data_IF_493842195809
#
_entry.id   IF_493842195809
#
_cell.length_a   1.000
_cell.length_b   1.000
_cell.length_c   1.000
_cell.angle_alpha   90.00
_cell.angle_beta   90.00
_cell.angle_gamma   90.00
#
_symmetry.space_group_name_H-M   'P 1'
#
loop_
_entity.id
_entity.type
_entity.pdbx_description
1 polymer ?
#
# COMPACT_ATOMS: atom_id res chain seq x y z
N UNK A 1 -15.63 -3.06 -16.35
CA UNK A 1 -14.27 -3.44 -17.04
C UNK A 1 -13.45 -2.18 -16.75
N UNK A 2 -12.70 -2.21 -15.89
CA UNK A 2 -11.93 -1.12 -15.12
C UNK A 2 -10.58 -1.36 -16.14
N UNK A 3 -10.32 -0.32 -16.82
CA UNK A 3 -9.11 -0.13 -17.60
C UNK A 3 -8.01 0.00 -16.72
N UNK A 4 -6.93 -1.06 -16.17
CA UNK A 4 -5.98 -0.51 -15.57
C UNK A 4 -5.27 0.86 -16.38
N UNK A 5 -5.16 1.89 -15.47
CA UNK A 5 -4.79 3.25 -16.33
C UNK A 5 -3.17 2.82 -16.01
N UNK A 6 -2.43 2.38 -17.28
CA UNK A 6 -0.74 1.85 -16.88
C UNK A 6 0.32 3.23 -16.66
N UNK A 7 0.35 3.54 -15.77
CA UNK A 7 1.37 4.67 -15.10
C UNK A 7 2.31 5.14 -16.37
N UNK A 8 3.06 5.95 -16.48
CA UNK A 8 4.03 6.24 -17.12
C UNK A 8 5.30 5.39 -16.72
N UNK A 9 5.76 5.68 -15.47
CA UNK A 9 6.85 4.44 -15.31
C UNK A 9 6.73 3.10 -15.40
N UNK A 10 5.60 2.44 -15.47
CA UNK A 10 5.66 1.24 -16.00
C UNK A 10 6.05 0.99 -17.98
N UNK A 11 5.93 1.88 -18.14
CA UNK A 11 5.97 2.31 -19.85
C UNK A 11 6.91 2.07 -20.04
N UNK A 12 8.03 3.21 -19.00
CA UNK A 12 9.22 3.84 -19.14
C UNK A 12 10.28 1.97 -18.88
N UNK A 13 9.80 1.19 -17.53
CA UNK A 13 10.16 -0.21 -17.40
C UNK A 13 10.53 -0.91 -18.60
N UNK A 14 9.16 -1.26 -19.31
CA UNK A 14 8.97 -1.99 -20.42
C UNK A 14 9.82 -1.47 -21.87
N UNK A 15 9.85 -0.07 -21.95
CA UNK A 15 10.74 0.46 -23.06
C UNK A 15 12.18 0.02 -22.47
N UNK A 16 12.44 0.41 -21.43
CA UNK A 16 13.65 -0.11 -20.96
C UNK A 16 14.06 -1.67 -21.26
N UNK A 17 13.33 -2.53 -21.07
CA UNK A 17 13.41 -3.82 -20.88
C UNK A 17 13.42 -4.14 -22.42
N UNK A 18 12.86 -3.50 -23.56
CA UNK A 18 12.68 -3.65 -24.90
C UNK A 18 14.20 -3.10 -25.66
N UNK A 19 15.09 -2.06 -25.01
CA UNK A 19 16.31 -2.15 -25.62
C UNK A 19 16.91 -2.97 -24.60
N UNK A 20 17.00 -3.39 -23.91
CA UNK A 20 17.97 -4.12 -23.09
C UNK A 20 18.20 -5.67 -24.22
N UNK A 21 16.58 -5.75 -24.67
CA UNK A 21 16.81 -7.40 -25.06
C UNK A 21 17.17 -6.92 -26.61
N UNK A 22 17.31 -6.11 -27.34
CA UNK A 22 17.47 -5.55 -28.50
C UNK A 22 19.08 -5.57 -28.41
N UNK A 23 19.82 -4.94 -27.73
CA UNK A 23 21.22 -4.53 -27.32
C UNK A 23 21.68 -6.05 -27.35
N UNK A 24 21.11 -6.92 -26.30
CA UNK A 24 21.95 -8.36 -26.16
C UNK A 24 21.92 -8.87 -27.51
N UNK A 25 20.20 -8.96 -27.97
CA UNK A 25 19.49 -9.40 -29.56
C UNK A 25 20.99 -9.36 -30.74
N UNK A 26 21.38 -8.15 -30.64
CA UNK A 26 22.28 -7.21 -31.51
C UNK A 26 23.80 -8.53 -31.27
N UNK A 27 24.48 -7.99 -29.69
CA UNK A 27 25.74 -8.48 -29.63
C UNK A 27 26.27 -9.75 -29.98
N UNK A 28 24.32 -10.84 -29.85
CA UNK A 28 24.28 -11.92 -29.86
C UNK A 28 24.88 -12.70 -31.78
N UNK A 29 24.55 -11.67 -32.87
CA UNK A 29 24.52 -11.64 -33.96
C UNK A 29 26.05 -11.21 -34.13
N UNK A 30 26.34 -10.29 -33.55
CA UNK A 30 27.98 -9.64 -34.11
C UNK A 30 28.62 -10.58 -33.46
N UNK A 31 28.57 -11.24 -32.19
CA UNK A 31 29.54 -12.09 -31.68
C UNK A 31 29.69 -13.92 -32.36
N UNK A 32 28.81 -14.20 -33.39
CA UNK A 32 28.31 -15.59 -33.67
C UNK A 32 28.97 -16.65 -32.37
N UNK A 33 28.14 -16.10 -31.33
CA UNK A 33 28.28 -17.13 -30.36
C UNK A 33 26.52 -17.91 -29.62
N UNK A 34 27.48 -19.43 -29.10
CA UNK A 34 26.32 -20.76 -29.37
C UNK A 34 24.88 -19.84 -27.98
N UNK A 35 23.95 -20.62 -28.80
CA UNK A 35 22.56 -20.28 -27.36
C UNK A 35 23.31 -20.35 -25.79
N UNK A 36 23.95 -20.72 -25.23
CA UNK A 36 24.45 -20.98 -23.88
C UNK A 36 25.26 -19.94 -23.61
N UNK A 37 25.66 -18.84 -24.22
CA UNK A 37 25.98 -17.57 -23.26
C UNK A 37 24.33 -16.90 -23.16
N UNK A 38 23.66 -16.58 -24.42
CA UNK A 38 21.69 -16.56 -23.67
C UNK A 38 21.35 -17.22 -22.42
N UNK A 39 21.57 -18.49 -22.29
CA UNK A 39 21.48 -19.17 -21.27
C UNK A 39 22.15 -18.13 -19.82
N UNK A 40 22.99 -17.72 -20.30
CA UNK A 40 24.12 -17.41 -19.06
C UNK A 40 23.59 -15.85 -19.01
N UNK A 41 23.23 -15.36 -19.82
CA UNK A 41 22.93 -13.85 -19.42
C UNK A 41 21.13 -13.96 -18.93
N UNK A 42 20.45 -14.91 -19.20
CA UNK A 42 19.14 -14.97 -18.37
C UNK A 42 19.22 -15.34 -17.29
N UNK A 43 20.14 -16.47 -16.86
CA UNK A 43 20.51 -16.77 -15.90
C UNK A 43 21.03 -15.71 -14.68
N UNK A 44 21.83 -14.84 -14.97
CA UNK A 44 22.53 -13.51 -14.85
C UNK A 44 20.87 -12.02 -14.40
N UNK A 45 20.55 -11.92 -15.91
CA UNK A 45 19.20 -10.68 -15.57
C UNK A 45 17.91 -11.23 -15.14
N UNK A 46 17.58 -12.51 -15.27
CA UNK A 46 15.98 -12.87 -14.60
C UNK A 46 16.02 -12.12 -13.09
N UNK A 47 17.04 -13.21 -12.32
CA UNK A 47 17.17 -12.56 -10.89
C UNK A 47 17.66 -10.80 -10.65
N UNK A 48 18.11 -10.36 -11.22
CA UNK A 48 18.38 -8.84 -11.20
C UNK A 48 17.73 -8.61 -11.24
N UNK A 49 15.89 -8.35 -12.35
CA UNK A 49 15.11 -7.97 -12.44
C UNK A 49 13.99 -8.04 -11.54
N UNK A 50 14.29 -9.17 -10.81
CA UNK A 50 13.14 -9.98 -9.64
C UNK A 50 13.75 -8.61 -8.35
N UNK A 51 14.84 -8.88 -8.06
CA UNK A 51 15.62 -7.83 -7.25
C UNK A 51 15.12 -6.33 -7.49
N UNK A 52 15.12 -5.90 -8.86
CA UNK A 52 14.91 -4.42 -8.85
C UNK A 52 13.37 -4.47 -8.65
N UNK A 53 12.20 -5.23 -9.25
CA UNK A 53 11.12 -5.21 -8.61
C UNK A 53 10.76 -5.24 -7.49
N UNK A 54 11.40 -6.20 -6.67
CA UNK A 54 11.21 -6.52 -5.23
C UNK A 54 11.71 -5.03 -4.71
N UNK A 55 12.31 -4.58 -4.78
CA UNK A 55 13.20 -2.69 -4.10
C UNK A 55 12.37 -2.22 -4.46
N UNK A 56 11.69 -2.35 -5.97
CA UNK A 56 11.00 -1.10 -5.83
C UNK A 56 9.62 -1.03 -5.88
N UNK A 57 8.76 -2.38 -5.53
CA UNK A 57 7.76 -2.81 -5.34
C UNK A 57 7.31 -2.97 -3.31
N UNK A 58 8.55 -3.22 -2.88
CA UNK A 58 8.66 -3.26 -1.86
C UNK A 58 8.64 -1.95 -0.84
N UNK A 59 8.91 -0.56 -1.11
CA UNK A 59 9.65 0.09 -1.28
C UNK A 59 8.02 1.22 -0.70
N UNK A 60 7.19 1.30 -2.06
CA UNK A 60 5.97 1.97 -2.14
C UNK A 60 4.96 1.38 -1.00
N UNK A 61 5.17 0.31 -0.51
CA UNK A 61 3.71 0.11 0.54
C UNK A 61 3.62 1.07 1.80
N UNK A 62 4.89 1.13 2.36
CA UNK A 62 5.39 1.84 3.36
C UNK A 62 5.06 3.51 3.40
N UNK A 63 5.10 4.22 2.67
CA UNK A 63 4.77 5.87 2.59
C UNK A 63 3.21 5.59 2.24
N UNK A 64 2.64 4.80 1.39
CA UNK A 64 1.23 5.05 1.25
C UNK A 64 0.22 4.39 2.47
N UNK A 65 0.71 3.40 3.54
CA UNK A 65 -0.09 3.11 4.49
C UNK A 65 1.06 4.47 5.66
N UNK A 66 1.60 4.64 5.06
CA UNK A 66 2.16 6.01 6.79
C UNK A 66 1.61 6.91 6.66
N UNK A 67 1.19 7.91 5.07
CA UNK A 67 -0.22 8.53 5.01
C UNK A 67 -1.67 8.42 5.22
N UNK A 68 -1.88 6.98 4.74
CA UNK A 68 -3.24 6.64 5.11
C UNK A 68 -3.15 6.59 6.90
N UNK A 69 -2.85 5.97 7.48
CA UNK A 69 -2.90 5.91 8.64
C UNK A 69 -2.93 7.71 9.68
N UNK A 70 -2.31 8.53 9.30
CA UNK A 70 -1.99 9.68 9.27
C UNK A 70 -3.50 10.50 9.39
N UNK A 71 -4.12 10.16 8.31
CA UNK A 71 -5.45 10.76 7.79
C UNK A 71 -6.66 9.85 8.63
N UNK A 72 -6.05 8.90 8.73
CA UNK A 72 -7.19 8.12 9.91
C UNK A 72 -6.86 8.16 11.28
N UNK A 73 -5.67 8.90 11.85
CA UNK A 73 -5.36 9.04 12.87
C UNK A 73 -6.32 10.46 13.38
N UNK A 74 -6.20 11.31 12.33
CA UNK A 74 -6.79 12.56 12.39
C UNK A 74 -8.13 12.83 12.33
N UNK A 75 -8.72 11.94 11.18
CA UNK A 75 -10.25 12.10 11.76
C UNK A 75 -11.12 11.38 13.04
N UNK A 76 -9.77 10.09 13.32
CA UNK A 76 -10.47 9.64 14.54
C UNK A 76 -10.65 10.75 15.87
N UNK A 77 -9.56 11.28 15.88
CA UNK A 77 -9.27 12.58 16.92
C UNK A 77 -10.15 13.36 16.72
N UNK A 78 -10.71 13.99 15.71
CA UNK A 78 -11.91 14.49 15.30
C UNK A 78 -13.29 14.30 16.05
N UNK A 79 -13.38 12.87 15.97
CA UNK A 79 -14.89 12.36 15.71
C UNK A 79 -15.16 11.82 17.34
N UNK A 80 -13.91 10.86 18.17
CA UNK A 80 -14.00 10.55 19.37
C UNK A 80 -14.28 11.14 20.73
N UNK A 81 -15.09 11.02 21.26
CA UNK A 81 -15.14 12.20 22.21
C UNK A 81 -15.47 11.38 23.77
N UNK A 82 -14.77 10.95 24.48
CA UNK A 82 -14.50 9.85 25.90
C UNK A 82 -15.82 10.44 26.46
N UNK A 83 -16.71 10.92 26.46
CA UNK A 83 -17.78 11.21 27.27
C UNK A 83 -18.90 10.80 26.59
N UNK A 84 -19.07 10.23 25.36
CA UNK A 84 -19.70 10.01 24.33
C UNK A 84 -19.90 8.78 24.05
N UNK A 85 -18.32 8.05 24.06
CA UNK A 85 -18.03 6.86 23.36
C UNK A 85 -17.48 5.91 24.41
N UNK A 86 -18.49 5.66 25.45
CA UNK A 86 -17.73 4.76 26.12
C UNK A 86 -17.45 3.51 26.03
N UNK A 87 -16.49 3.33 25.41
CA UNK A 87 -15.83 1.76 24.64
C UNK A 87 -14.30 2.19 25.16
N UNK A 88 -14.04 0.27 26.16
CA UNK A 88 -12.86 0.40 26.03
C UNK A 88 -11.84 0.42 24.97
N UNK A 89 -12.15 -0.16 24.06
CA UNK A 89 -11.52 -0.50 22.74
C UNK A 89 -11.23 0.97 22.08
N UNK A 90 -11.75 1.95 21.86
CA UNK A 90 -11.85 3.50 21.70
C UNK A 90 -10.77 3.91 22.42
N UNK A 91 -10.95 3.65 24.00
CA UNK A 91 -10.50 4.20 25.14
C UNK A 91 -8.72 3.98 24.56
N UNK A 92 -8.67 2.85 24.45
CA UNK A 92 -7.17 1.93 24.23
C UNK A 92 -6.92 2.30 22.99
N UNK A 93 -7.13 2.31 21.88
CA UNK A 93 -6.50 3.31 20.81
C UNK A 93 -6.39 4.44 20.65
N UNK A 94 -7.11 5.89 21.83
CA UNK A 94 -6.76 7.33 22.04
C UNK A 94 -5.62 6.92 22.87
N UNK A 95 -5.25 6.27 24.11
CA UNK A 95 -4.17 5.50 24.83
C UNK A 95 -2.94 5.01 23.49
N UNK A 96 -3.11 4.76 22.98
CA UNK A 96 -1.54 4.60 21.83
C UNK A 96 -1.53 5.62 20.79
N UNK A 97 -2.35 6.26 20.40
CA UNK A 97 -2.63 7.42 19.52
C UNK A 97 -1.58 8.95 20.57
N UNK A 98 -1.96 8.87 21.65
CA UNK A 98 -1.70 10.11 22.74
C UNK A 98 -0.27 9.32 23.05
N UNK A 99 0.48 7.95 23.14
CA UNK A 99 1.80 7.38 23.52
C UNK A 99 2.56 7.80 22.31
N UNK A 100 2.58 8.13 21.07
CA UNK A 100 3.12 8.05 19.98
C UNK A 100 3.24 6.43 19.31
N UNK A 101 2.88 5.37 20.03
CA UNK A 101 2.92 4.27 19.31
C UNK A 101 2.32 4.29 18.27
N UNK A 102 2.72 3.33 16.98
CA UNK A 102 2.23 2.92 15.83
C UNK A 102 0.43 2.26 16.16
N UNK A 103 0.13 2.36 15.60
CA UNK A 103 -1.60 2.19 15.77
C UNK A 103 -1.76 1.43 14.00
N UNK A 104 -2.25 0.28 13.93
CA UNK A 104 -2.52 -0.32 12.63
C UNK A 104 -3.24 0.46 12.11
N UNK A 105 -3.45 0.52 10.50
CA UNK A 105 -4.81 1.20 9.63
C UNK A 105 -6.15 0.08 10.12
N UNK A 106 -5.95 -0.78 10.26
CA UNK A 106 -6.73 -2.56 10.68
C UNK A 106 -7.63 -1.45 11.86
N UNK A 107 -6.90 -1.08 13.03
CA UNK A 107 -7.29 -0.97 14.26
C UNK A 107 -8.37 0.30 14.04
N UNK A 108 -7.36 1.43 13.78
CA UNK A 108 -8.22 2.79 13.62
C UNK A 108 -9.47 2.56 12.51
N UNK A 109 -9.50 1.90 11.89
CA UNK A 109 -10.57 1.83 10.97
C UNK A 109 -12.10 1.24 11.75
N UNK A 110 -11.49 0.25 12.35
CA UNK A 110 -12.85 -0.79 13.18
C UNK A 110 -13.26 0.36 14.41
N UNK A 111 -12.27 1.10 15.08
CA UNK A 111 -12.51 2.24 15.83
C UNK A 111 -13.49 3.08 15.43
N UNK A 112 -13.27 3.51 13.93
CA UNK A 112 -14.47 4.78 13.19
C UNK A 112 -15.65 3.71 13.06
N UNK A 113 -15.77 2.82 12.30
CA UNK A 113 -16.58 1.99 12.24
C UNK A 113 -17.62 1.93 13.62
N UNK A 114 -17.00 1.50 14.88
CA UNK A 114 -17.61 1.86 16.06
C UNK A 114 -18.19 2.75 16.33
N UNK A 115 -17.72 4.16 16.04
CA UNK A 115 -17.70 5.24 16.64
C UNK A 115 -19.08 4.93 15.94
N UNK A 116 -19.10 4.96 14.09
CA UNK A 116 -20.61 5.55 13.43
C UNK A 116 -21.72 4.26 13.92
N UNK A 117 -21.49 3.22 14.43
CA UNK A 117 -22.37 2.37 15.18
C UNK A 117 -22.99 3.20 16.45
N UNK A 118 -22.52 3.55 17.26
CA UNK A 118 -22.45 4.46 18.56
C UNK A 118 -23.43 5.89 17.90
N UNK A 119 -23.03 5.63 16.89
CA UNK A 119 -23.56 7.50 17.03
C UNK A 119 -24.99 7.08 15.71
N UNK A 120 -25.02 6.20 15.35
CA UNK A 120 -26.15 5.36 14.81
C UNK A 120 -27.58 5.01 15.64
N UNK A 121 -26.72 4.36 16.74
CA UNK A 121 -27.90 3.77 18.05
C UNK A 121 -28.56 4.75 18.63
N UNK A 122 -27.47 5.66 18.56
CA UNK A 122 -28.00 7.14 19.97
C UNK A 122 -29.09 7.83 18.89
N UNK A 123 -29.13 7.76 17.47
CA UNK A 123 -30.19 8.17 16.62
C UNK A 123 -31.01 8.13 16.71
N UNK A 124 -31.06 6.21 16.61
CA UNK A 124 -32.49 5.37 16.23
C UNK A 124 -32.98 5.25 17.79
N UNK A 125 -32.45 5.22 18.81
CA UNK A 125 -33.18 5.28 20.23
C UNK A 125 -33.61 6.99 20.21
N UNK A 126 -33.07 8.02 20.07
CA UNK A 126 -33.72 9.34 20.30
C UNK A 126 -34.84 9.14 18.97
N UNK A 127 -35.31 9.28 17.88
CA UNK A 127 -36.37 8.52 17.30
C UNK A 127 -37.24 7.83 17.58
N UNK A 128 -36.90 6.87 18.44
CA UNK A 128 -37.99 5.58 19.29
C UNK A 128 -38.79 6.47 20.25
N UNK A 129 -37.88 7.13 20.80
CA UNK A 129 -38.72 8.00 22.19
C UNK A 129 -39.71 9.26 21.43
N UNK A 130 -39.73 9.47 20.57
CA UNK A 130 -40.94 10.96 20.15
C UNK A 130 -41.94 9.77 19.32
#
# INVERSE_FOLDING_TARGET
MLVKSISVEEVMYIALYLVAALVVGFCSVRFNRSGFLWVAISIVVTPLIGFIALVCLGVREDEEDALLAVGYTEVFLKRYRPREHDSIFLANVHRLIQEDRDVEISMLKRALDSIDTIEANKIAQKSANF
#
